data_IF_407169553749
#
_entry.id   IF_407169553749
#
_cell.length_a   1.000
_cell.length_b   1.000
_cell.length_c   1.000
_cell.angle_alpha   90.00
_cell.angle_beta   90.00
_cell.angle_gamma   90.00
#
_symmetry.space_group_name_H-M   'P 1'
#
loop_
_entity.id
_entity.type
_entity.pdbx_description
1 polymer ?
#
# COMPACT_ATOMS: atom_id res chain seq x y z
N UNK A 1 3.77 -8.35 -6.22
CA UNK A 1 3.08 -9.15 -5.00
C UNK A 1 1.71 -8.22 -5.57
N UNK A 2 0.37 -9.25 -4.86
CA UNK A 2 -0.87 -8.41 -5.06
C UNK A 2 -1.55 -8.61 -3.85
N UNK A 3 -2.19 -7.58 -3.69
CA UNK A 3 -3.01 -7.35 -1.80
C UNK A 3 -4.13 -6.86 -2.39
N UNK A 4 -4.84 -6.48 -0.90
CA UNK A 4 -5.85 -5.37 -0.57
C UNK A 4 -5.74 -4.63 0.32
N UNK A 5 -6.31 -3.66 0.07
CA UNK A 5 -5.74 -2.25 1.21
C UNK A 5 -6.31 -2.76 2.49
N UNK A 6 -5.98 -2.55 3.36
CA UNK A 6 -6.92 -2.96 4.68
C UNK A 6 -7.46 -1.87 5.37
N UNK A 7 -6.83 -0.83 4.94
CA UNK A 7 -7.19 0.60 5.29
C UNK A 7 -5.99 1.67 5.09
N UNK A 8 -6.57 2.94 4.99
CA UNK A 8 -5.51 3.73 4.31
C UNK A 8 -6.48 5.14 5.03
N UNK A 9 -5.49 6.33 5.56
CA UNK A 9 -5.93 7.16 5.82
C UNK A 9 -4.98 8.26 5.00
N UNK A 10 -6.31 8.95 4.20
CA UNK A 10 -5.65 10.32 3.14
C UNK A 10 -5.48 11.42 4.03
N UNK A 11 -6.00 11.86 5.20
CA UNK A 11 -5.36 12.95 6.16
C UNK A 11 -4.21 12.67 6.14
N UNK A 12 -3.42 11.50 6.77
CA UNK A 12 -2.17 11.25 7.44
C UNK A 12 -1.42 10.87 6.71
N UNK A 13 -1.87 10.04 5.12
CA UNK A 13 -0.99 9.83 4.36
C UNK A 13 -0.04 8.35 4.32
N UNK A 14 -1.27 7.49 5.21
CA UNK A 14 -0.43 5.99 5.31
C UNK A 14 -1.54 4.75 5.54
N UNK A 15 -1.16 3.27 5.38
CA UNK A 15 -2.39 2.68 5.81
C UNK A 15 -1.50 1.49 5.65
N UNK A 16 -2.29 0.62 5.66
CA UNK A 16 -1.82 -0.83 5.48
C UNK A 16 -2.58 -2.22 4.02
N UNK A 17 -1.59 -2.94 3.82
CA UNK A 17 -2.05 -3.62 3.05
C UNK A 17 -2.05 -5.16 2.82
N UNK A 18 -2.99 -5.93 3.00
CA UNK A 18 -3.15 -7.24 3.30
C UNK A 18 -2.72 -8.01 2.37
N UNK A 19 -1.32 -8.87 2.25
CA UNK A 19 -0.91 -9.31 1.25
C UNK A 19 -1.57 -10.14 0.70
N UNK A 20 -1.74 -11.24 -0.44
CA UNK A 20 -2.00 -12.81 -0.65
C UNK A 20 -1.76 -13.54 -0.13
N UNK A 21 -0.54 -13.78 0.19
CA UNK A 21 0.27 -14.52 1.25
C UNK A 21 -0.21 -13.99 3.10
N UNK A 22 -1.28 -13.23 3.01
CA UNK A 22 -1.98 -12.90 4.69
C UNK A 22 -1.06 -11.82 5.51
N UNK A 23 0.36 -11.50 5.16
CA UNK A 23 1.00 -10.22 6.11
C UNK A 23 0.49 -9.30 5.56
N UNK A 24 1.08 -8.39 6.54
CA UNK A 24 0.31 -6.86 6.14
C UNK A 24 1.58 -5.86 6.10
N UNK A 25 1.40 -4.92 5.22
CA UNK A 25 2.63 -4.34 5.13
C UNK A 25 2.36 -2.95 4.94
N UNK A 26 3.30 -1.82 5.72
CA UNK A 26 3.11 -0.52 5.45
C UNK A 26 3.29 0.16 4.51
N UNK A 27 2.06 1.16 4.12
CA UNK A 27 2.09 1.75 2.68
C UNK A 27 2.22 3.32 3.02
N UNK A 28 3.21 3.98 2.38
CA UNK A 28 2.85 5.49 2.58
C UNK A 28 2.36 6.23 1.26
N UNK A 29 1.49 7.36 1.28
CA UNK A 29 0.81 7.66 0.24
C UNK A 29 2.24 7.63 -1.42
N UNK A 30 2.98 8.31 -0.76
CA UNK A 30 4.24 8.53 -1.65
C UNK A 30 5.15 7.33 -2.13
N UNK A 31 4.47 6.03 -2.00
CA UNK A 31 4.54 4.82 -2.52
C UNK A 31 3.87 4.38 -3.83
N UNK A 32 2.94 5.21 -3.99
CA UNK A 32 1.78 5.04 -4.68
C UNK A 32 2.28 5.39 -5.86
N UNK A 33 2.26 4.58 -6.90
CA UNK A 33 2.15 5.09 -8.48
C UNK A 33 0.90 5.09 -8.92
N UNK A 34 0.42 6.65 -8.94
CA UNK A 34 -0.82 7.43 -9.86
C UNK A 34 -0.46 8.96 -9.89
N UNK A 35 -1.35 9.25 -11.46
CA UNK A 35 -1.24 10.49 -11.80
C UNK A 35 -2.29 11.49 -10.67
N UNK A 36 -2.11 12.15 -10.23
CA UNK A 36 -2.91 13.30 -9.66
C UNK A 36 -2.84 13.14 -7.99
N UNK A 37 -4.15 12.59 -7.18
CA UNK A 37 -4.32 12.16 -6.19
C UNK A 37 -3.85 11.16 -5.24
N UNK A 38 -2.76 10.57 -5.10
CA UNK A 38 -2.76 9.32 -4.60
C UNK A 38 -3.16 9.04 -3.31
N UNK A 39 -4.24 8.07 -2.97
CA UNK A 39 -5.11 7.45 -1.79
C UNK A 39 -5.26 6.08 -2.23
N UNK A 40 -5.54 5.26 -1.28
CA UNK A 40 -5.89 3.76 -1.33
C UNK A 40 -7.88 3.81 -0.96
N UNK A 41 -8.56 3.09 -1.92
CA UNK A 41 -9.87 2.81 -1.12
C UNK A 41 -9.74 1.61 -0.33
N UNK A 42 -10.63 1.62 0.93
CA UNK A 42 -10.38 0.15 1.86
C UNK A 42 -11.10 -0.90 0.85
N UNK A 43 -10.14 -2.11 0.76
CA UNK A 43 -10.68 -3.16 0.00
C UNK A 43 -9.70 -3.04 -1.68
N UNK A 44 -9.48 -2.04 -1.92
CA UNK A 44 -9.02 -2.09 -3.44
C UNK A 44 -8.20 -3.19 -3.07
N UNK A 45 -7.98 -4.02 -4.60
CA UNK A 45 -7.18 -4.76 -4.97
C UNK A 45 -5.94 -3.72 -5.63
N UNK A 46 -4.54 -4.53 -5.24
CA UNK A 46 -3.33 -3.34 -5.30
C UNK A 46 -2.27 -4.15 -6.30
N UNK A 47 -1.26 -4.29 -6.71
CA UNK A 47 -0.40 -4.73 -7.09
C UNK A 47 1.41 -3.97 -6.00
N UNK A 48 2.41 -4.22 -5.90
CA UNK A 48 3.22 -3.38 -5.31
C UNK A 48 4.74 -4.76 -4.84
N UNK A 49 5.70 -4.02 -4.16
CA UNK A 49 6.97 -4.61 -3.81
C UNK A 49 6.80 -4.10 -2.79
N UNK A 50 7.75 -5.50 -2.29
CA UNK A 50 7.79 -5.19 -0.49
C UNK A 50 9.76 -4.87 -0.88
N UNK A 51 9.56 -3.88 0.48
CA UNK A 51 10.73 -3.32 0.69
C UNK A 51 11.28 -3.41 1.88
N UNK A 52 12.35 -4.36 2.84
CA UNK A 52 12.26 -4.17 3.96
C UNK A 52 13.10 -2.95 4.60
N UNK A 53 12.65 -2.40 5.41
CA UNK A 53 13.09 -0.84 5.83
C UNK A 53 13.55 -0.81 7.22
N UNK A 54 13.70 -0.19 8.05
CA UNK A 54 14.24 0.26 9.52
C UNK A 54 12.49 -0.25 10.00
N UNK A 55 11.76 0.08 9.80
CA UNK A 55 10.58 -0.12 10.40
C UNK A 55 9.25 -1.32 10.25
N UNK A 56 10.25 -2.38 9.19
CA UNK A 56 9.70 -3.34 8.98
C UNK A 56 9.31 -3.51 7.88
N UNK A 57 8.31 -4.19 6.48
CA UNK A 57 8.16 -4.76 5.29
C UNK A 57 7.22 -3.11 5.24
N UNK A 58 7.59 -2.19 4.02
CA UNK A 58 6.71 -1.44 3.14
C UNK A 58 6.31 -1.89 1.68
N UNK A 59 5.62 -1.45 1.43
CA UNK A 59 5.02 -1.56 -0.04
C UNK A 59 5.25 -0.44 -0.72
N UNK A 60 6.47 -0.80 -1.72
CA UNK A 60 6.74 0.28 -2.85
C UNK A 60 5.90 -0.36 -4.21
N UNK A 61 6.01 1.24 -4.81
CA UNK A 61 5.49 0.53 -6.50
C UNK A 61 4.11 0.17 -6.36
N UNK A 62 2.89 1.12 -5.22
CA UNK A 62 2.36 0.53 -5.23
C UNK A 62 0.97 1.14 -6.58
N UNK A 63 0.64 0.13 -6.90
CA UNK A 63 -0.39 0.36 -8.69
C UNK A 63 -1.50 -0.33 -8.21
N UNK A 64 -2.95 0.64 -8.15
CA UNK A 64 -4.33 0.01 -8.36
C UNK A 64 -4.55 -0.85 -9.47
N UNK A 65 -5.12 -1.65 -9.19
CA UNK A 65 -5.40 -2.80 -9.81
C UNK A 65 -7.16 -2.26 -10.38
#
# INVERSE_FOLDING_TARGET
MTGKVKWFNASKGYGFITGDDGKEVFVHFSAIVADGYKTLDEGATVEYEVNEGEKGPQAVNVVKK
#
